data_IF_994671474393
#
_entry.id   IF_994671474393
#
_cell.length_a   1.000
_cell.length_b   1.000
_cell.length_c   1.000
_cell.angle_alpha   90.00
_cell.angle_beta   90.00
_cell.angle_gamma   90.00
#
_symmetry.space_group_name_H-M   'P 1'
#
loop_
_entity.id
_entity.type
_entity.pdbx_description
1 polymer ?
#
# COMPACT_ATOMS: atom_id res chain seq x y z
N UNK A 1 47.39 50.56 -34.67
CA UNK A 1 46.29 50.52 -33.51
C UNK A 1 44.84 50.72 -33.99
N UNK A 2 44.12 49.70 -34.11
CA UNK A 2 43.73 48.36 -33.11
C UNK A 2 43.28 47.42 -33.75
N UNK A 3 43.91 46.43 -33.62
CA UNK A 3 42.99 44.84 -34.31
C UNK A 3 41.57 44.74 -33.54
N UNK A 4 41.07 44.11 -34.53
CA UNK A 4 39.43 43.42 -34.00
C UNK A 4 39.75 41.88 -34.08
N UNK A 5 39.49 41.19 -33.07
CA UNK A 5 40.09 39.84 -32.64
C UNK A 5 38.38 39.05 -33.21
N UNK A 6 38.32 37.88 -33.82
CA UNK A 6 37.12 37.23 -33.87
C UNK A 6 36.72 36.14 -32.78
N UNK A 7 35.51 36.26 -32.16
CA UNK A 7 35.37 35.70 -31.45
C UNK A 7 34.91 34.13 -31.64
N UNK A 8 35.54 33.71 -30.95
CA UNK A 8 35.35 32.08 -31.04
C UNK A 8 34.10 31.59 -30.65
N UNK A 9 33.50 30.57 -31.02
CA UNK A 9 32.24 30.23 -30.00
C UNK A 9 32.84 28.83 -29.50
N UNK A 10 33.28 28.82 -28.19
CA UNK A 10 33.16 27.38 -26.96
C UNK A 10 31.88 26.54 -27.68
N UNK A 11 31.84 25.98 -28.13
CA UNK A 11 30.93 24.44 -28.10
C UNK A 11 31.32 23.62 -27.03
N UNK A 12 30.50 23.73 -25.46
CA UNK A 12 30.50 23.07 -24.75
C UNK A 12 29.47 22.07 -25.53
N UNK A 13 30.42 20.75 -25.84
CA UNK A 13 29.38 19.61 -26.60
C UNK A 13 28.65 18.62 -25.44
N UNK A 14 27.50 18.58 -24.93
CA UNK A 14 26.71 17.79 -24.46
C UNK A 14 26.77 16.55 -24.09
N UNK A 15 28.04 15.97 -22.94
CA UNK A 15 28.21 14.71 -23.36
C UNK A 15 26.44 14.06 -23.06
N UNK A 16 26.68 13.19 -23.74
CA UNK A 16 25.47 12.18 -24.32
C UNK A 16 25.82 11.13 -22.49
N UNK A 17 24.48 11.32 -21.98
CA UNK A 17 24.85 10.50 -20.57
C UNK A 17 25.51 8.88 -20.86
N UNK A 18 26.26 8.75 -20.57
CA UNK A 18 27.08 7.49 -20.07
C UNK A 18 26.07 6.65 -20.08
N UNK A 19 25.76 5.45 -20.26
CA UNK A 19 25.21 4.30 -19.96
C UNK A 19 25.46 4.09 -18.59
N UNK A 20 25.01 4.08 -17.07
CA UNK A 20 25.56 3.51 -15.99
C UNK A 20 25.14 2.39 -16.01
N UNK A 21 25.88 1.49 -16.36
CA UNK A 21 26.21 -0.10 -15.95
C UNK A 21 25.52 -0.15 -14.38
N UNK A 22 24.68 -0.42 -14.55
CA UNK A 22 23.77 -0.82 -13.19
C UNK A 22 24.72 -2.01 -12.36
N UNK A 23 25.29 -1.38 -11.74
CA UNK A 23 26.23 -2.90 -10.71
C UNK A 23 25.58 -2.99 -9.46
N UNK A 24 24.21 -2.90 -9.50
CA UNK A 24 23.05 -3.84 -8.32
C UNK A 24 22.75 -4.88 -9.27
N UNK A 25 22.57 -6.02 -8.78
CA UNK A 25 21.47 -6.92 -8.97
C UNK A 25 20.56 -6.97 -9.36
N UNK A 26 19.16 -7.99 -9.62
CA UNK A 26 17.92 -7.86 -10.18
C UNK A 26 16.85 -7.93 -9.11
N UNK A 27 15.96 -7.55 -9.37
CA UNK A 27 14.50 -6.97 -8.54
C UNK A 27 13.28 -7.40 -9.40
N UNK A 28 12.77 -8.52 -9.54
CA UNK A 28 11.55 -9.10 -9.74
C UNK A 28 9.90 -8.57 -9.10
N UNK A 29 9.72 -7.69 -9.93
CA UNK A 29 8.37 -7.23 -9.39
C UNK A 29 7.20 -7.72 -10.10
N UNK A 30 6.31 -8.24 -9.08
CA UNK A 30 5.24 -8.89 -9.12
C UNK A 30 3.84 -8.32 -8.75
N UNK A 31 2.85 -8.09 -9.82
CA UNK A 31 1.76 -7.72 -9.41
C UNK A 31 0.55 -8.22 -8.67
N UNK A 32 -0.31 -7.28 -8.22
CA UNK A 32 -1.16 -7.77 -7.74
C UNK A 32 -2.75 -8.69 -9.09
N UNK A 33 -3.92 -8.85 -7.69
CA UNK A 33 -4.95 -10.04 -8.49
C UNK A 33 -5.12 -8.37 -9.88
N UNK A 34 -5.53 -9.37 -11.11
CA UNK A 34 -5.89 -8.86 -12.05
C UNK A 34 -4.48 -8.44 -12.82
N UNK A 35 -3.24 -8.59 -12.25
CA UNK A 35 -2.07 -7.38 -12.83
C UNK A 35 -1.06 -8.11 -13.06
N UNK A 36 -1.22 -9.29 -14.63
CA UNK A 36 -0.44 -10.53 -14.31
C UNK A 36 1.30 -10.08 -14.96
N UNK A 37 1.45 -8.94 -15.44
CA UNK A 37 2.29 -8.33 -16.15
C UNK A 37 2.17 -6.99 -15.63
N UNK A 38 3.20 -6.44 -14.46
CA UNK A 38 3.02 -4.76 -13.95
C UNK A 38 3.58 -3.93 -15.37
N UNK A 39 3.30 -2.68 -15.18
CA UNK A 39 3.33 -1.82 -16.49
C UNK A 39 5.09 -1.09 -15.76
N UNK A 40 5.44 -0.56 -16.78
CA UNK A 40 6.56 0.39 -16.33
C UNK A 40 6.79 1.14 -14.67
N UNK A 41 5.15 1.94 -15.35
CA UNK A 41 5.39 2.87 -13.99
C UNK A 41 4.91 2.17 -12.64
N UNK A 42 4.94 0.79 -12.80
CA UNK A 42 3.99 0.40 -11.24
C UNK A 42 5.49 -0.42 -11.03
N UNK A 43 6.21 -0.85 -11.67
CA UNK A 43 7.50 -1.31 -11.38
C UNK A 43 8.61 0.05 -11.04
N UNK A 44 8.53 1.29 -11.72
CA UNK A 44 9.34 2.53 -10.89
C UNK A 44 8.76 2.91 -9.73
N UNK A 45 7.46 2.95 -9.25
CA UNK A 45 6.58 2.98 -8.04
C UNK A 45 7.52 1.94 -7.33
N UNK A 46 7.15 0.87 -7.45
CA UNK A 46 8.04 0.02 -6.55
C UNK A 46 9.41 0.06 -6.19
N UNK A 47 10.37 0.27 -7.52
CA UNK A 47 11.28 0.53 -7.30
C UNK A 47 11.84 1.66 -6.09
N UNK A 48 10.89 3.04 -6.34
CA UNK A 48 11.10 3.85 -5.73
C UNK A 48 10.78 3.79 -3.94
N UNK A 49 9.45 3.62 -4.42
CA UNK A 49 9.01 3.69 -2.61
C UNK A 49 9.48 2.51 -1.78
N UNK A 50 9.86 1.17 -1.94
CA UNK A 50 10.29 0.00 -1.31
C UNK A 50 11.40 -0.75 -1.85
N UNK A 51 12.16 -0.48 -2.93
CA UNK A 51 13.07 -1.30 -3.23
C UNK A 51 14.51 -0.33 -2.89
N UNK A 52 14.41 1.08 -3.52
CA UNK A 52 15.75 1.94 -3.17
C UNK A 52 15.90 2.10 -1.53
N UNK A 53 14.85 2.22 -1.11
CA UNK A 53 14.73 2.98 0.62
C UNK A 53 15.49 1.32 1.36
N UNK A 54 15.51 0.09 0.65
CA UNK A 54 16.13 -1.47 1.16
C UNK A 54 17.60 -1.50 0.83
N UNK A 55 17.94 -0.36 0.16
CA UNK A 55 19.14 -0.87 -0.48
C UNK A 55 19.60 -0.84 -1.52
N UNK A 56 18.38 -1.66 -2.47
CA UNK A 56 18.21 -2.23 -3.72
C UNK A 56 18.96 -0.56 -4.63
N UNK A 57 19.99 -1.14 -5.91
CA UNK A 57 20.37 -0.07 -6.32
C UNK A 57 20.96 -0.90 -8.12
N UNK A 58 19.97 -1.76 -8.16
CA UNK A 58 20.07 -2.76 -9.37
C UNK A 58 18.89 -2.25 -10.64
N UNK A 59 18.30 -3.09 -10.89
CA UNK A 59 17.64 -3.60 -12.52
C UNK A 59 16.17 -4.13 -11.70
N UNK A 60 15.21 -3.00 -11.32
CA UNK A 60 13.49 -3.40 -11.29
C UNK A 60 13.27 -3.71 -12.67
N UNK A 61 12.28 -5.43 -12.76
CA UNK A 61 12.10 -5.87 -13.86
C UNK A 61 10.51 -6.48 -13.32
N UNK A 62 9.44 -6.30 -14.46
CA UNK A 62 8.00 -7.20 -14.65
C UNK A 62 8.33 -8.66 -14.59
N UNK A 63 7.70 -9.29 -13.79
CA UNK A 63 7.68 -10.69 -13.47
C UNK A 63 6.60 -11.01 -13.85
N UNK A 64 6.16 -11.67 -15.02
CA UNK A 64 4.87 -12.65 -15.64
C UNK A 64 4.20 -13.39 -14.38
N UNK A 65 3.29 -13.24 -13.73
CA UNK A 65 2.41 -14.36 -13.22
C UNK A 65 1.08 -14.32 -13.29
N UNK A 66 0.67 -15.51 -12.98
CA UNK A 66 -1.10 -15.49 -13.63
C UNK A 66 -1.78 -14.14 -13.14
N UNK A 67 -1.51 -14.16 -11.85
CA UNK A 67 -2.53 -13.04 -11.51
C UNK A 67 -4.22 -12.77 -11.16
N UNK A 68 -4.52 -14.12 -11.71
CA UNK A 68 -6.26 -14.90 -11.44
C UNK A 68 -6.91 -13.88 -10.16
N UNK A 69 -7.59 -13.42 -10.47
CA UNK A 69 -9.30 -12.85 -9.31
C UNK A 69 -9.68 -14.51 -9.04
N UNK A 70 -9.96 -15.49 -10.02
CA UNK A 70 -10.56 -16.65 -10.09
C UNK A 70 -10.28 -17.59 -11.30
N UNK A 71 -9.43 -18.82 -10.72
CA UNK A 71 -9.27 -19.23 -9.22
C UNK A 71 -8.19 -19.16 -8.99
N UNK A 72 -8.14 -18.26 -7.71
CA UNK A 72 -6.98 -17.77 -7.24
C UNK A 72 -5.85 -18.45 -6.47
N UNK A 73 -6.30 -19.70 -6.10
CA UNK A 73 -5.05 -20.70 -5.58
C UNK A 73 -4.56 -21.40 -6.58
N UNK A 74 -5.09 -21.58 -8.04
CA UNK A 74 -4.11 -22.23 -8.82
C UNK A 74 -3.09 -21.29 -9.15
N UNK A 75 -3.82 -19.65 -9.60
CA UNK A 75 -3.04 -18.81 -9.80
C UNK A 75 -1.59 -18.23 -9.61
N UNK A 76 -1.78 -18.50 -7.67
CA UNK A 76 -0.47 -18.42 -6.67
C UNK A 76 0.35 -19.81 -6.92
N UNK A 77 -0.45 -20.92 -7.23
CA UNK A 77 0.58 -22.14 -7.08
C UNK A 77 1.54 -21.87 -8.19
N UNK A 78 0.64 -21.44 -9.43
CA UNK A 78 1.63 -22.02 -10.59
C UNK A 78 2.46 -20.19 -10.38
N UNK A 79 1.98 -19.17 -10.20
CA UNK A 79 2.99 -18.14 -9.92
C UNK A 79 3.87 -18.39 -8.80
N UNK A 80 3.80 -18.64 -7.77
CA UNK A 80 5.11 -19.21 -6.96
C UNK A 80 6.15 -19.92 -7.51
N UNK A 81 5.76 -20.71 -8.49
CA UNK A 81 6.59 -21.92 -9.65
C UNK A 81 7.62 -20.60 -10.33
N UNK A 82 6.90 -19.90 -10.82
CA UNK A 82 7.72 -18.96 -11.91
C UNK A 82 8.63 -18.37 -11.62
N UNK A 83 8.26 -17.79 -10.20
CA UNK A 83 8.92 -16.77 -9.62
C UNK A 83 9.91 -17.55 -8.47
N UNK A 84 10.21 -18.76 -8.54
CA UNK A 84 11.06 -19.39 -7.63
C UNK A 84 12.02 -19.75 -8.63
N UNK A 85 11.38 -19.89 -10.12
CA UNK A 85 12.69 -20.21 -10.95
C UNK A 85 13.42 -19.17 -11.50
N UNK A 86 12.76 -18.27 -11.26
CA UNK A 86 13.26 -16.89 -12.02
C UNK A 86 14.52 -16.42 -11.15
N UNK A 87 14.27 -16.59 -9.63
CA UNK A 87 14.87 -16.71 -8.61
C UNK A 87 16.21 -17.27 -8.46
N UNK A 88 16.24 -18.83 -8.84
CA UNK A 88 17.53 -19.22 -9.29
C UNK A 88 17.85 -19.55 -10.89
N UNK A 89 17.12 -19.11 -11.26
CA UNK A 89 18.16 -18.64 -12.48
C UNK A 89 19.01 -17.56 -12.45
N UNK A 90 18.55 -16.31 -11.82
CA UNK A 90 19.39 -15.33 -11.68
C UNK A 90 20.54 -15.92 -10.49
N UNK A 91 20.24 -16.51 -9.39
CA UNK A 91 21.32 -17.58 -8.48
C UNK A 91 22.71 -18.41 -9.01
N UNK A 92 21.86 -19.39 -10.32
CA UNK A 92 22.75 -19.62 -11.24
C UNK A 92 23.55 -19.20 -11.85
N UNK A 93 23.61 -17.66 -12.38
CA UNK A 93 24.40 -16.71 -12.36
C UNK A 93 26.09 -16.75 -11.86
N UNK A 94 26.06 -16.85 -11.08
CA UNK A 94 27.01 -16.54 -9.88
C UNK A 94 27.14 -15.51 -9.25
N UNK A 95 26.33 -14.36 -9.23
CA UNK A 95 26.20 -13.06 -8.89
C UNK A 95 25.60 -12.63 -7.92
N UNK A 96 24.64 -13.37 -7.27
CA UNK A 96 24.04 -13.46 -6.43
C UNK A 96 25.01 -13.89 -4.61
N UNK A 97 24.41 -13.28 -3.57
CA UNK A 97 25.26 -13.37 -2.46
C UNK A 97 24.24 -12.13 -1.68
N UNK A 98 24.95 -12.39 -0.19
CA UNK A 98 24.24 -11.08 0.94
C UNK A 98 24.58 -9.91 0.87
N UNK A 99 25.71 -9.59 0.04
CA UNK A 99 25.98 -8.08 -0.59
C UNK A 99 25.10 -7.76 -1.86
N UNK A 100 24.38 -8.41 -2.57
CA UNK A 100 23.59 -8.64 -3.73
C UNK A 100 22.45 -9.91 -3.90
N UNK A 101 21.76 -9.07 -3.10
CA UNK A 101 20.66 -10.24 -3.18
C UNK A 101 19.47 -9.81 -4.33
N UNK A 102 18.96 -11.00 -4.65
CA UNK A 102 17.96 -11.01 -5.94
C UNK A 102 16.54 -10.55 -4.95
N UNK A 103 16.27 -9.32 -5.15
CA UNK A 103 15.07 -8.86 -4.27
C UNK A 103 14.39 -8.98 -5.22
N UNK A 104 12.67 -9.35 -4.28
CA UNK A 104 11.21 -9.02 -4.74
C UNK A 104 10.02 -8.80 -4.15
N UNK A 105 9.70 -7.49 -5.27
CA UNK A 105 8.46 -6.93 -4.96
C UNK A 105 7.24 -7.63 -4.50
N UNK A 106 6.49 -7.96 -4.36
CA UNK A 106 5.07 -8.40 -4.16
C UNK A 106 4.01 -7.73 -3.53
N UNK A 107 2.98 -6.85 -3.95
CA UNK A 107 1.65 -6.50 -3.54
C UNK A 107 0.46 -7.81 -4.08
N UNK A 108 -0.33 -7.39 -2.65
CA UNK A 108 -1.65 -7.95 -2.30
C UNK A 108 -1.57 -9.60 -3.00
N UNK A 109 -2.24 -10.02 -3.87
CA UNK A 109 -1.97 -11.49 -4.48
C UNK A 109 -0.67 -12.17 -4.63
N UNK A 110 0.26 -11.15 -4.97
CA UNK A 110 1.62 -12.01 -4.70
C UNK A 110 2.39 -11.51 -3.59
N UNK A 111 2.36 -10.78 -2.57
CA UNK A 111 2.61 -10.94 -1.58
C UNK A 111 2.36 -12.25 -0.72
N UNK A 112 0.95 -12.67 -1.02
CA UNK A 112 0.43 -14.45 0.14
C UNK A 112 1.07 -15.00 -1.20
N UNK A 113 1.41 -15.03 -2.09
CA UNK A 113 2.00 -16.27 -3.14
C UNK A 113 3.24 -15.86 -2.30
N UNK A 114 4.13 -15.09 -2.42
CA UNK A 114 6.19 -15.17 -1.80
C UNK A 114 6.05 -15.81 -0.93
N UNK A 115 4.90 -16.46 0.23
CA UNK A 115 5.25 -17.19 0.94
C UNK A 115 5.17 -18.81 0.32
N UNK A 116 4.57 -19.10 -0.38
CA UNK A 116 4.98 -20.32 -1.23
C UNK A 116 5.82 -20.58 -1.89
N UNK A 117 6.75 -19.32 -2.12
CA UNK A 117 7.80 -19.15 -3.63
C UNK A 117 8.90 -19.40 -2.39
N UNK A 118 8.65 -18.62 -1.02
CA UNK A 118 10.02 -18.69 0.34
C UNK A 118 9.99 -20.43 0.46
N UNK A 119 8.34 -20.79 0.97
CA UNK A 119 9.00 -22.65 1.06
C UNK A 119 9.33 -23.04 0.18
N UNK A 120 9.37 -22.86 -1.10
CA UNK A 120 10.18 -23.94 -2.08
C UNK A 120 12.04 -23.59 -2.68
N UNK A 121 12.09 -22.51 -2.29
CA UNK A 121 13.38 -21.74 -2.64
C UNK A 121 13.77 -22.53 -0.94
N UNK A 122 13.10 -22.38 0.07
CA UNK A 122 13.94 -22.70 1.69
C UNK A 122 13.87 -24.39 1.32
N UNK A 123 13.47 -25.20 0.83
CA UNK A 123 13.25 -26.70 0.21
C UNK A 123 14.30 -27.19 -0.66
N UNK A 124 14.80 -26.28 -1.37
CA UNK A 124 15.58 -26.31 -2.10
C UNK A 124 17.27 -25.52 -1.85
N UNK A 125 17.16 -25.54 -0.41
CA UNK A 125 18.17 -25.33 0.25
C UNK A 125 19.15 -23.71 -0.33
N UNK A 126 18.31 -23.05 -0.65
CA UNK A 126 18.94 -21.42 -0.68
C UNK A 126 19.00 -20.83 0.35
N UNK A 127 19.91 -20.20 0.03
CA UNK A 127 20.70 -19.12 1.33
C UNK A 127 19.42 -18.21 1.66
N UNK A 128 19.23 -17.74 3.11
CA UNK A 128 18.03 -17.11 3.15
C UNK A 128 19.17 -15.74 2.83
N UNK A 129 20.13 -15.39 2.81
CA UNK A 129 20.83 -14.07 2.40
C UNK A 129 20.44 -13.95 1.37
N UNK A 130 20.14 -14.46 0.38
CA UNK A 130 20.58 -14.88 -1.18
C UNK A 130 19.26 -14.13 -1.91
N UNK A 131 18.38 -13.99 -1.03
CA UNK A 131 16.90 -13.13 -0.81
C UNK A 131 16.48 -12.37 -0.81
N UNK A 132 16.11 -11.35 -0.67
CA UNK A 132 15.01 -10.22 0.03
C UNK A 132 13.82 -9.95 -0.72
N UNK A 133 12.63 -10.23 -0.06
CA UNK A 133 11.66 -10.42 -0.15
C UNK A 133 10.69 -8.37 0.61
N UNK A 134 10.07 -7.53 -0.59
CA UNK A 134 9.40 -6.58 -0.04
C UNK A 134 8.09 -6.94 -0.25
N UNK A 135 7.03 -7.16 0.96
CA UNK A 135 5.75 -6.99 0.75
C UNK A 135 4.63 -5.89 0.98
N UNK A 136 3.33 -5.72 -0.09
CA UNK A 136 2.92 -4.87 0.37
C UNK A 136 1.46 -5.24 0.10
N UNK A 137 0.68 -5.10 1.23
CA UNK A 137 -1.18 -5.60 1.41
C UNK A 137 -0.88 -6.79 1.78
N UNK A 138 -0.15 -7.36 2.06
CA UNK A 138 -0.06 -8.72 2.21
C UNK A 138 -1.27 -9.73 2.99
N UNK A 139 -2.12 -10.12 2.03
CA UNK A 139 -3.18 -11.15 2.32
C UNK A 139 -2.67 -11.96 3.48
N UNK A 140 -1.66 -12.63 3.44
CA UNK A 140 -1.07 -13.75 4.03
C UNK A 140 -0.36 -13.45 4.85
N UNK A 141 -0.50 -12.52 6.00
CA UNK A 141 0.46 -11.71 7.02
C UNK A 141 -0.29 -12.59 8.35
N UNK A 142 0.48 -13.43 9.56
CA UNK A 142 0.11 -13.97 10.05
C UNK A 142 -0.99 -13.55 11.35
N UNK A 143 -0.48 -12.35 11.59
CA UNK A 143 -1.43 -11.75 12.66
C UNK A 143 -2.02 -10.19 11.66
N UNK A 144 -3.47 -10.45 11.27
CA UNK A 144 -4.17 -9.95 10.37
C UNK A 144 -4.87 -10.08 9.23
N UNK A 145 -3.85 -11.08 8.57
CA UNK A 145 -4.04 -11.20 6.85
C UNK A 145 -5.67 -11.74 7.09
N UNK A 146 -6.04 -11.22 6.42
CA UNK A 146 -7.67 -12.17 5.88
C UNK A 146 -7.52 -13.57 5.67
N UNK A 147 -6.21 -14.00 4.95
CA UNK A 147 -6.80 -15.45 4.32
C UNK A 147 -6.01 -16.18 5.61
N UNK A 148 -5.51 -15.91 6.68
CA UNK A 148 -5.19 -15.94 8.03
C UNK A 148 -6.15 -16.33 8.82
N UNK A 149 -7.36 -15.14 8.85
CA UNK A 149 -7.97 -14.70 9.73
C UNK A 149 -9.28 -16.04 9.35
N UNK A 150 -9.49 -16.29 8.03
CA UNK A 150 -10.44 -17.23 7.69
C UNK A 150 -9.73 -18.73 8.01
N UNK A 151 -8.70 -18.96 8.40
CA UNK A 151 -8.03 -20.09 8.80
C UNK A 151 -8.43 -20.56 10.23
N UNK A 152 -9.60 -20.90 10.51
CA UNK A 152 -10.24 -21.19 11.59
C UNK A 152 -10.78 -23.02 11.37
N UNK A 153 -9.83 -23.84 10.34
CA UNK A 153 -10.21 -24.82 10.76
C UNK A 153 -9.36 -25.89 9.67
N UNK A 154 -7.84 -24.70 10.82
CA UNK A 154 -6.67 -25.62 10.21
C UNK A 154 -6.26 -26.35 8.57
N UNK A 155 -6.61 -25.09 7.80
CA UNK A 155 -5.79 -25.56 6.54
C UNK A 155 -6.70 -25.98 5.21
N UNK A 156 -8.11 -26.94 5.76
CA UNK A 156 -8.70 -27.08 4.65
C UNK A 156 -10.30 -26.74 4.41
N UNK A 157 -9.74 -25.85 3.44
CA UNK A 157 -11.17 -25.04 2.93
C UNK A 157 -11.32 -25.38 1.36
N UNK A 158 -11.27 -26.86 1.27
CA UNK A 158 -12.06 -26.98 0.12
C UNK A 158 -13.43 -26.92 -0.67
N UNK A 159 -13.99 -26.13 0.30
CA UNK A 159 -15.56 -25.63 0.08
C UNK A 159 -15.15 -24.43 -0.67
N UNK A 160 -14.79 -23.46 -0.62
CA UNK A 160 -13.93 -22.33 -1.06
C UNK A 160 -13.27 -22.53 -2.41
N UNK A 161 -13.85 -23.42 -3.38
CA UNK A 161 -12.67 -24.11 -4.73
C UNK A 161 -11.42 -24.75 -3.95
N UNK A 162 -10.95 -25.02 -3.18
CA UNK A 162 -9.81 -25.10 -3.01
C UNK A 162 -8.45 -24.32 -2.46
N UNK A 163 -8.73 -23.14 -2.32
CA UNK A 163 -8.04 -22.10 -1.39
C UNK A 163 -7.35 -23.00 0.39
N UNK A 164 -6.32 -23.52 -0.50
CA UNK A 164 -5.60 -23.86 0.76
C UNK A 164 -5.23 -22.61 1.38
N UNK A 165 -5.86 -22.09 2.14
CA UNK A 165 -5.73 -20.85 2.72
C UNK A 165 -4.41 -20.27 3.09
N UNK A 166 -3.58 -19.13 2.57
CA UNK A 166 -2.35 -18.90 2.10
C UNK A 166 -1.04 -19.00 3.45
N UNK A 167 -0.30 -20.04 2.84
CA UNK A 167 0.52 -20.37 4.26
C UNK A 167 1.11 -18.52 4.80
N UNK A 168 1.30 -18.99 5.89
CA UNK A 168 1.35 -17.80 6.44
C UNK A 168 3.29 -17.08 6.01
N UNK A 169 3.46 -16.09 6.18
CA UNK A 169 4.76 -15.71 5.59
C UNK A 169 5.64 -15.97 6.44
N UNK A 170 6.74 -17.13 5.55
CA UNK A 170 7.94 -17.83 6.94
C UNK A 170 8.57 -17.12 6.83
N UNK A 171 9.00 -17.74 8.13
CA UNK A 171 10.60 -16.56 8.61
C UNK A 171 12.22 -16.94 7.89
N UNK A 172 12.18 -17.28 6.70
CA UNK A 172 13.34 -17.87 5.90
C UNK A 172 14.03 -17.52 5.11
N UNK A 173 13.65 -16.01 4.94
CA UNK A 173 14.59 -15.08 4.16
C UNK A 173 14.63 -13.36 4.42
N UNK A 174 15.60 -12.53 4.41
CA UNK A 174 15.61 -10.97 4.93
C UNK A 174 13.72 -10.70 3.56
N UNK A 175 12.52 -10.42 4.84
CA UNK A 175 11.62 -10.29 4.06
C UNK A 175 10.99 -8.95 5.36
N UNK A 176 10.34 -8.11 4.15
CA UNK A 176 9.76 -6.34 4.74
C UNK A 176 8.47 -6.28 3.92
N UNK A 177 7.54 -6.57 5.04
CA UNK A 177 6.08 -5.98 4.93
C UNK A 177 5.59 -4.90 5.30
N UNK A 178 5.08 -4.05 4.59
CA UNK A 178 3.64 -3.08 4.64
C UNK A 178 2.50 -2.90 4.59
N UNK A 179 2.04 -2.28 5.62
CA UNK A 179 0.38 -2.65 5.58
C UNK A 179 -0.30 -1.56 5.81
N UNK A 180 -1.21 -0.95 5.35
CA UNK A 180 -1.87 0.34 6.32
C UNK A 180 -2.65 -0.17 7.04
N UNK A 181 -2.91 0.33 7.73
CA UNK A 181 -3.84 0.51 9.06
C UNK A 181 -5.54 0.46 8.56
N UNK A 182 -6.06 -0.58 9.13
CA UNK A 182 -7.84 -0.83 8.30
C UNK A 182 -7.42 -1.87 6.70
N UNK A 183 -6.63 -1.82 6.22
CA UNK A 183 -6.31 -2.31 4.95
C UNK A 183 -7.23 -4.16 4.91
N UNK A 184 -8.51 -3.99 4.50
CA UNK A 184 -9.11 -5.14 5.24
C UNK A 184 -8.91 -6.46 4.15
N UNK A 185 -7.97 -6.55 3.72
CA UNK A 185 -6.96 -7.70 2.76
C UNK A 185 -6.32 -8.36 3.83
N UNK A 186 -4.87 -7.09 4.50
CA UNK A 186 -3.94 -7.43 5.14
C UNK A 186 -3.71 -6.89 6.80
N UNK A 187 -5.04 -6.42 7.19
CA UNK A 187 -5.05 -6.11 8.40
C UNK A 187 -6.74 -6.19 8.61
N UNK A 188 -7.11 -7.54 9.11
CA UNK A 188 -8.89 -7.55 9.06
C UNK A 188 -8.76 -8.15 10.42
N UNK A 189 -9.62 -7.32 11.21
CA UNK A 189 -10.21 -7.36 12.66
C UNK A 189 -10.40 -8.84 12.89
N UNK A 190 -9.98 -8.63 14.36
CA UNK A 190 -9.72 -10.07 15.13
C UNK A 190 -11.19 -10.50 15.57
N UNK A 191 -12.06 -9.40 15.85
CA UNK A 191 -13.31 -9.62 16.11
C UNK A 191 -14.26 -8.64 15.16
N UNK A 192 -14.72 -9.87 14.38
CA UNK A 192 -15.78 -9.79 13.12
C UNK A 192 -16.67 -9.74 13.71
N UNK A 193 -17.59 -10.00 14.76
CA UNK A 193 -18.82 -9.73 15.37
C UNK A 193 -18.65 -8.45 15.88
N UNK A 194 -17.97 -7.16 15.93
CA UNK A 194 -17.84 -6.17 16.16
C UNK A 194 -18.14 -5.52 14.40
N UNK A 195 -19.31 -5.60 13.81
CA UNK A 195 -19.76 -4.73 12.74
C UNK A 195 -19.16 -3.21 12.36
N UNK A 196 -18.78 -2.47 13.46
CA UNK A 196 -18.25 -1.38 12.80
C UNK A 196 -16.73 -1.24 12.57
N UNK A 197 -16.10 -2.65 12.76
CA UNK A 197 -14.66 -2.66 12.85
C UNK A 197 -14.93 -3.46 11.64
N UNK A 198 -15.82 -4.73 11.50
CA UNK A 198 -15.68 -5.17 9.92
C UNK A 198 -16.18 -4.48 8.51
N UNK A 199 -17.17 -3.08 8.91
CA UNK A 199 -17.54 -2.34 8.07
C UNK A 199 -16.52 -1.83 7.74
N UNK A 200 -15.49 -1.06 8.55
CA UNK A 200 -14.39 -0.14 7.86
C UNK A 200 -13.20 -1.02 7.44
N UNK A 201 -13.10 -2.27 7.76
CA UNK A 201 -12.17 -2.95 7.16
C UNK A 201 -13.11 -3.45 5.42
N UNK A 202 -14.00 -3.24 5.32
CA UNK A 202 -14.61 -3.66 4.16
C UNK A 202 -14.31 -2.32 3.28
N UNK A 203 -14.86 -1.58 3.80
CA UNK A 203 -14.17 0.07 3.41
C UNK A 203 -12.63 0.04 2.59
N UNK A 204 -12.06 -0.63 3.88
CA UNK A 204 -10.57 -0.24 3.60
C UNK A 204 -9.94 -1.06 2.87
N UNK A 205 -10.61 -2.11 2.33
CA UNK A 205 -10.08 -3.42 1.38
C UNK A 205 -10.03 -2.44 -0.59
N UNK A 206 -11.55 -1.39 -0.58
CA UNK A 206 -11.76 -0.66 -1.24
C UNK A 206 -10.70 0.75 -1.91
N UNK A 207 -10.62 1.35 -0.43
CA UNK A 207 -10.18 2.71 -0.02
C UNK A 207 -8.40 3.06 0.50
N UNK A 208 -8.31 1.92 0.85
CA UNK A 208 -6.66 1.32 1.13
C UNK A 208 -6.00 0.90 0.72
N UNK A 209 -6.32 -0.41 0.22
CA UNK A 209 -5.48 -1.95 -0.42
C UNK A 209 -5.16 -1.26 -1.71
N UNK A 210 -5.91 -0.30 -2.53
CA UNK A 210 -5.01 0.13 -3.77
C UNK A 210 -3.98 1.41 -3.26
N UNK A 211 -3.96 1.73 -2.13
CA UNK A 211 -3.30 3.26 -1.81
C UNK A 211 -1.96 2.79 -1.57
N UNK A 212 -0.98 1.41 -2.04
CA UNK A 212 0.21 1.24 -1.06
C UNK A 212 0.97 2.31 -2.31
N UNK A 213 0.94 2.64 -3.28
CA UNK A 213 1.84 3.06 -4.14
C UNK A 213 1.21 4.61 -4.47
N UNK A 214 -0.02 5.03 -3.61
CA UNK A 214 0.12 6.64 -3.88
C UNK A 214 0.23 6.85 -2.14
N UNK A 215 1.15 6.58 -1.67
CA UNK A 215 1.91 6.82 -0.12
C UNK A 215 2.81 7.78 -0.45
N UNK A 216 3.36 9.13 0.83
CA UNK A 216 4.49 9.21 0.54
C UNK A 216 5.62 8.56 0.60
N UNK A 217 7.27 9.06 0.59
CA UNK A 217 7.97 8.36 0.84
C UNK A 217 8.05 8.43 2.74
N UNK A 218 7.61 9.27 2.91
CA UNK A 218 7.89 9.76 4.40
C UNK A 218 6.95 9.00 5.21
N UNK A 219 5.68 8.61 4.94
CA UNK A 219 4.82 7.79 5.26
C UNK A 219 5.12 6.32 5.65
N UNK A 220 5.94 5.83 4.22
CA UNK A 220 6.74 4.77 4.33
C UNK A 220 7.65 4.79 5.21
N UNK A 221 8.59 5.57 5.41
CA UNK A 221 9.72 5.92 6.23
C UNK A 221 9.67 5.81 7.82
N UNK A 222 8.17 6.60 7.99
CA UNK A 222 7.66 6.66 9.70
C UNK A 222 6.70 5.19 10.31
N UNK A 223 6.83 4.37 9.13
CA UNK A 223 5.78 3.29 9.42
C UNK A 223 6.30 2.46 10.36
N UNK A 224 5.34 2.13 11.64
CA UNK A 224 5.37 1.59 12.73
C UNK A 224 5.92 0.33 12.85
N UNK A 225 7.42 -0.53 13.14
CA UNK A 225 7.82 -1.52 13.22
C UNK A 225 7.04 -2.15 14.13
N UNK A 226 6.42 -3.63 14.01
CA UNK A 226 5.69 -4.32 14.90
C UNK A 226 6.28 -5.20 15.83
N UNK A 227 6.72 -6.03 16.58
CA UNK A 227 6.62 -6.95 17.23
C UNK A 227 6.35 -8.46 16.91
N UNK A 228 8.16 -8.71 16.95
CA UNK A 228 8.23 -10.38 16.11
C UNK A 228 8.13 -11.16 17.61
N UNK A 229 7.96 -12.45 17.70
CA UNK A 229 8.56 -13.55 18.75
C UNK A 229 9.68 -13.69 18.85
N UNK A 230 10.42 -13.36 17.89
CA UNK A 230 12.11 -13.13 18.11
C UNK A 230 12.84 -12.05 17.47
N UNK A 231 13.09 -11.13 17.92
CA UNK A 231 14.35 -10.07 17.79
C UNK A 231 15.09 -10.82 16.61
N UNK A 232 15.86 -11.72 16.48
CA UNK A 232 16.33 -11.78 15.38
C UNK A 232 15.88 -12.93 14.40
N UNK A 233 14.59 -12.42 13.83
CA UNK A 233 13.17 -12.75 12.79
C UNK A 233 13.79 -11.93 11.78
N UNK A 234 13.85 -12.53 10.37
CA UNK A 234 14.43 -11.99 9.22
C UNK A 234 13.23 -11.70 8.70
N UNK A 235 11.73 -11.66 9.63
CA UNK A 235 10.94 -10.69 8.86
C UNK A 235 10.63 -9.45 9.74
N UNK A 236 10.53 -8.56 8.82
CA UNK A 236 10.08 -7.48 9.72
C UNK A 236 8.67 -6.99 8.88
N UNK A 237 7.66 -6.67 10.16
CA UNK A 237 6.54 -5.78 9.66
C UNK A 237 6.32 -4.25 10.14
N UNK A 238 5.36 -3.49 8.92
CA UNK A 238 5.84 -1.79 9.08
C UNK A 238 4.10 -1.59 9.09
N UNK A 239 3.57 -1.50 10.05
CA UNK A 239 2.01 -0.65 9.80
C UNK A 239 1.87 1.06 9.62
N UNK A 240 1.59 0.82 8.37
CA UNK A 240 1.31 2.74 7.92
C UNK A 240 0.14 3.31 8.38
N UNK A 241 -0.31 3.69 9.64
CA UNK A 241 -1.25 4.30 10.41
C UNK A 241 -2.22 5.16 9.45
N UNK A 242 -3.61 5.09 9.48
CA UNK A 242 -4.05 5.91 8.56
C UNK A 242 -4.85 7.27 9.67
N UNK A 243 -4.73 8.49 9.06
CA UNK A 243 -5.50 9.71 9.57
C UNK A 243 -6.63 9.62 9.71
N UNK A 244 -7.46 8.99 9.06
CA UNK A 244 -9.33 8.97 9.21
C UNK A 244 -9.55 7.22 8.75
N UNK A 245 -10.59 6.78 9.32
CA UNK A 245 -11.35 5.68 8.99
C UNK A 245 -11.65 5.24 7.74
N UNK A 246 -11.52 4.32 7.33
CA UNK A 246 -12.50 4.03 5.75
C UNK A 246 -13.96 4.32 5.61
N UNK A 247 -14.36 4.11 6.78
CA UNK A 247 -16.24 4.19 6.83
C UNK A 247 -16.92 5.48 6.57
N UNK A 248 -15.90 6.48 7.30
CA UNK A 248 -15.78 7.97 7.68
C UNK A 248 -15.39 8.52 6.69
N UNK A 249 -14.86 8.06 6.07
CA UNK A 249 -14.44 8.66 4.35
C UNK A 249 -15.08 8.81 3.20
N UNK A 250 -16.48 8.03 3.39
CA UNK A 250 -17.68 7.75 2.52
C UNK A 250 -18.70 8.81 2.76
N UNK A 251 -18.39 9.44 4.14
CA UNK A 251 -19.26 10.59 4.79
C UNK A 251 -18.92 11.90 4.18
N UNK A 252 -17.60 12.15 3.81
CA UNK A 252 -16.53 13.11 3.24
C UNK A 252 -16.91 13.43 1.77
N UNK A 253 -17.66 11.96 1.15
CA UNK A 253 -17.69 13.20 0.06
C UNK A 253 -19.29 13.45 -0.04
N UNK A 254 -19.67 13.64 0.78
CA UNK A 254 -20.87 15.00 1.08
C UNK A 254 -20.37 16.44 1.24
N UNK A 255 -20.31 17.36 0.48
CA UNK A 255 -18.71 18.21 0.41
C UNK A 255 -19.48 19.33 1.37
N UNK A 256 -20.93 19.49 1.86
CA UNK A 256 -20.97 20.43 2.80
C UNK A 256 -20.85 19.93 4.30
N UNK A 257 -21.70 18.57 4.55
CA UNK A 257 -21.89 18.11 5.95
C UNK A 257 -21.08 16.76 6.09
N UNK A 258 -20.21 16.57 4.99
CA UNK A 258 -19.56 15.01 4.63
C UNK A 258 -18.02 14.94 5.99
N UNK A 259 -17.19 16.43 5.84
CA UNK A 259 -16.16 16.31 7.18
C UNK A 259 -16.53 17.05 8.20
N UNK A 260 -17.18 17.81 8.69
CA UNK A 260 -17.94 18.11 9.55
C UNK A 260 -18.29 16.83 10.50
N UNK A 261 -19.52 15.97 9.87
CA UNK A 261 -19.63 15.07 10.27
C UNK A 261 -18.92 13.97 10.98
N UNK A 262 -17.88 13.78 9.83
CA UNK A 262 -16.96 12.53 9.97
C UNK A 262 -15.45 12.98 11.41
N UNK A 263 -15.55 14.51 10.94
CA UNK A 263 -14.77 14.85 12.63
C UNK A 263 -15.33 14.88 13.50
N UNK A 264 -16.73 15.04 14.03
CA UNK A 264 -17.66 14.54 14.97
C UNK A 264 -17.15 13.51 15.54
N UNK A 265 -17.74 12.24 14.21
CA UNK A 265 -18.37 11.03 14.63
C UNK A 265 -16.47 10.24 14.64
N UNK A 266 -15.64 10.85 14.13
CA UNK A 266 -14.37 10.44 13.83
C UNK A 266 -13.08 9.40 15.07
N UNK A 267 -13.58 10.47 16.04
CA UNK A 267 -12.48 10.01 17.42
C UNK A 267 -13.29 8.75 17.92
N UNK A 268 -14.99 8.84 18.11
CA UNK A 268 -15.61 8.12 19.20
C UNK A 268 -15.95 6.74 18.17
N UNK A 269 -16.16 6.82 16.66
CA UNK A 269 -16.03 5.91 15.95
C UNK A 269 -14.80 4.91 15.89
N UNK A 270 -13.37 5.74 16.01
CA UNK A 270 -11.93 5.26 15.87
C UNK A 270 -11.81 3.92 17.01
N UNK A 271 -12.21 4.63 18.43
CA UNK A 271 -12.25 3.54 19.92
C UNK A 271 -13.23 2.44 19.31
N UNK A 272 -14.18 2.71 18.64
CA UNK A 272 -15.21 1.41 18.70
C UNK A 272 -14.51 0.43 17.23
N UNK A 273 -14.14 0.89 16.57
CA UNK A 273 -13.18 0.41 15.16
C UNK A 273 -12.24 -0.48 16.42
N UNK A 274 -11.16 0.27 16.88
CA UNK A 274 -9.91 -0.25 17.06
C UNK A 274 -10.33 -1.51 18.09
N UNK A 275 -11.74 -1.21 19.06
CA UNK A 275 -12.14 -3.46 19.90
C UNK A 275 -12.20 -3.54 18.78
N UNK A 276 -12.42 -3.94 18.08
CA UNK A 276 -12.47 -5.33 16.96
C UNK A 276 -11.20 -5.27 16.75
N UNK A 277 -9.82 -5.03 16.66
CA UNK A 277 -8.53 -5.39 16.40
C UNK A 277 -8.05 -5.83 18.26
N UNK A 278 -8.46 -5.06 19.22
CA UNK A 278 -8.71 -5.98 20.29
C UNK A 278 -7.60 -4.85 21.33
N UNK A 279 -7.76 -3.28 20.71
CA UNK A 279 -7.17 -2.03 21.15
C UNK A 279 -8.13 -1.10 20.86
N UNK A 280 -7.85 0.69 22.18
CA UNK A 280 -8.77 1.58 21.61
C UNK A 280 -7.65 2.63 21.54
N UNK A 281 -6.60 2.21 21.32
CA UNK A 281 -5.94 3.59 20.45
C UNK A 281 -5.28 3.11 19.07
N UNK A 282 -5.25 1.71 18.89
CA UNK A 282 -4.42 1.15 17.54
C UNK A 282 -5.47 0.12 16.56
N UNK A 283 -5.25 0.51 15.39
CA UNK A 283 -6.49 0.10 14.17
C UNK A 283 -5.87 -1.59 14.03
N UNK A 284 -5.12 -2.36 14.12
CA UNK A 284 -4.37 -3.44 13.92
C UNK A 284 -4.47 -4.64 15.17
N UNK A 285 -4.11 -5.31 14.93
CA UNK A 285 -4.37 -7.00 16.14
C UNK A 285 -3.32 -6.60 16.64
N UNK A 286 -3.58 -6.85 18.40
CA UNK A 286 -2.70 -7.02 18.98
C UNK A 286 -2.51 -7.80 19.52
N UNK A 287 -0.45 -7.69 19.73
CA UNK A 287 0.08 -9.16 19.90
C UNK A 287 1.56 -9.19 18.46
N UNK A 288 1.89 -10.18 18.55
CA UNK A 288 2.92 -10.55 17.53
C UNK A 288 2.86 -10.76 16.09
N UNK A 289 3.15 -9.79 15.30
CA UNK A 289 3.14 -10.01 14.05
C UNK A 289 2.94 -11.49 12.96
N UNK A 290 4.15 -11.59 13.84
CA UNK A 290 4.52 -13.00 13.00
C UNK A 290 4.02 -14.56 13.61
N UNK A 291 2.42 -14.51 14.48
CA UNK A 291 2.20 -15.07 14.92
C UNK A 291 0.88 -15.22 14.55
N UNK A 292 0.68 -16.39 13.70
CA UNK A 292 -1.22 -16.66 13.24
C UNK A 292 -2.35 -16.33 14.31
N UNK A 293 -2.87 -15.34 13.80
CA UNK A 293 -4.07 -15.01 14.83
C UNK A 293 -5.27 -15.85 14.30
N UNK A 294 -5.93 -16.32 14.66
CA UNK A 294 -7.83 -16.57 14.04
C UNK A 294 -8.65 -15.66 14.57
N UNK A 295 -9.58 -15.71 14.01
CA UNK A 295 -11.07 -14.52 14.21
C UNK A 295 -11.28 -15.14 15.77
N UNK A 296 -11.60 -14.03 16.59
CA UNK A 296 -12.60 -14.71 17.88
C UNK A 296 -14.41 -14.15 17.29
N UNK A 297 -14.61 -15.14 18.18
CA UNK A 297 -16.52 -15.09 18.19
C UNK A 297 -16.59 -14.19 19.68
N UNK A 298 -15.74 -13.48 19.92
CA UNK A 298 -16.41 -12.54 21.01
C UNK A 298 -16.50 -11.48 20.41
N UNK A 299 -17.57 -10.82 21.18
CA UNK A 299 -17.73 -9.30 20.59
C UNK A 299 -16.64 -8.58 20.68
N UNK A 300 -16.39 -8.25 21.82
CA UNK A 300 -15.35 -7.02 22.14
C UNK A 300 -14.09 -8.22 22.91
N UNK A 301 -13.02 -7.45 22.91
CA UNK A 301 -11.81 -7.74 23.72
C UNK A 301 -12.17 -8.09 25.10
N UNK A 302 -11.79 -9.17 25.94
CA UNK A 302 -12.33 -9.38 27.24
C UNK A 302 -11.16 -8.74 28.07
N UNK A 303 -10.08 -8.10 27.80
CA UNK A 303 -9.15 -7.80 28.44
C UNK A 303 -9.03 -6.18 28.38
N UNK A 304 -10.46 -5.73 27.89
CA UNK A 304 -10.95 -4.07 27.91
C UNK A 304 -11.84 -4.11 28.86
N UNK A 305 -11.67 -3.37 30.22
CA UNK A 305 -13.16 -2.61 30.88
C UNK A 305 -14.27 -2.04 30.14
N UNK A 306 -15.44 -1.99 30.41
CA UNK A 306 -16.31 -0.93 30.18
C UNK A 306 -15.90 0.44 31.01
N UNK A 307 -15.14 0.35 31.84
CA UNK A 307 -14.91 1.66 32.62
C UNK A 307 -13.70 2.62 31.50
N UNK A 308 -12.80 1.86 31.16
CA UNK A 308 -11.70 2.02 30.58
C UNK A 308 -12.41 2.66 28.74
N UNK A 309 -13.75 1.80 27.92
CA UNK A 309 -14.27 1.70 26.81
C UNK A 309 -14.75 3.52 27.12
N UNK A 310 -15.67 3.63 28.28
CA UNK A 310 -16.52 5.24 28.64
C UNK A 310 -15.92 6.17 28.79
N UNK A 311 -14.73 5.69 29.28
CA UNK A 311 -13.97 6.90 29.85
C UNK A 311 -13.11 7.27 28.36
N UNK A 312 -12.36 6.62 27.50
CA UNK A 312 -11.82 6.61 26.20
C UNK A 312 -13.55 7.57 25.16
N UNK A 313 -14.68 6.45 25.44
CA UNK A 313 -15.86 7.78 24.12
C UNK A 313 -15.92 8.79 24.81
N UNK A 314 -15.99 9.16 25.99
CA UNK A 314 -16.73 10.65 26.80
C UNK A 314 -15.45 11.66 26.29
N UNK A 315 -13.70 11.00 26.75
CA UNK A 315 -13.04 11.93 25.81
C UNK A 315 -13.12 12.39 24.59
N UNK A 316 -13.08 11.32 23.61
CA UNK A 316 -13.83 11.26 22.43
C UNK A 316 -14.90 11.90 21.95
N UNK A 317 -15.88 12.12 22.88
CA UNK A 317 -17.09 12.85 22.17
C UNK A 317 -16.41 14.46 22.30
N UNK A 318 -15.59 14.56 23.32
CA UNK A 318 -15.82 16.34 23.47
C UNK A 318 -14.56 16.48 22.43
N UNK A 319 -13.72 16.08 21.78
CA UNK A 319 -12.54 15.80 20.89
C UNK A 319 -13.51 16.08 19.54
N UNK A 320 -14.54 15.16 19.37
CA UNK A 320 -15.45 14.99 18.20
C UNK A 320 -16.22 16.49 18.06
N UNK A 321 -17.27 17.30 19.32
CA UNK A 321 -17.53 18.23 19.02
C UNK A 321 -16.32 19.05 18.42
N UNK A 322 -15.55 19.06 19.08
CA UNK A 322 -14.83 20.65 18.94
C UNK A 322 -13.94 20.39 18.03
N UNK A 323 -13.78 19.55 17.11
CA UNK A 323 -13.00 19.08 15.64
C UNK A 323 -14.37 19.49 14.67
N UNK A 324 -15.44 18.82 14.83
CA UNK A 324 -16.61 19.23 14.24
C UNK A 324 -17.15 20.81 14.23
N UNK A 325 -16.44 21.33 15.22
CA UNK A 325 -16.57 22.77 15.34
C UNK A 325 -15.59 23.58 14.26
N UNK A 326 -14.47 23.27 14.17
CA UNK A 326 -13.12 23.82 13.80
C UNK A 326 -13.86 23.56 12.31
N UNK A 327 -14.37 22.38 11.93
CA UNK A 327 -14.56 21.94 10.25
C UNK A 327 -15.43 23.29 10.10
N UNK A 328 -16.67 23.38 10.45
CA UNK A 328 -17.52 24.10 10.09
C UNK A 328 -17.24 25.49 10.27
N UNK A 329 -15.98 26.02 11.12
CA UNK A 329 -15.41 27.15 10.45
C UNK A 329 -14.44 27.22 9.46
N UNK A 330 -13.93 26.06 9.16
CA UNK A 330 -12.97 25.71 8.37
C UNK A 330 -14.06 26.38 6.92
N UNK A 331 -13.44 27.22 6.02
CA UNK A 331 -14.19 27.66 4.90
C UNK A 331 -13.50 26.46 3.72
N UNK A 332 -12.17 25.98 3.44
CA UNK A 332 -12.13 24.83 2.67
C UNK A 332 -12.96 23.43 2.43
N UNK A 333 -13.81 23.33 4.01
CA UNK A 333 -14.97 22.46 4.03
C UNK A 333 -15.46 22.53 3.12
N UNK A 334 -15.88 23.77 2.84
CA UNK A 334 -17.13 24.11 1.85
C UNK A 334 -16.84 24.05 0.54
N UNK A 335 -15.81 24.03 -0.08
CA UNK A 335 -15.35 24.11 -1.44
C UNK A 335 -15.82 22.51 -2.03
N UNK A 336 -16.27 22.32 -3.20
CA UNK A 336 -16.97 21.50 -4.00
C UNK A 336 -15.38 20.56 -4.75
N UNK A 337 -15.19 18.93 -4.41
CA UNK A 337 -14.36 18.26 -4.62
C UNK A 337 -12.91 18.40 -3.43
N UNK A 338 -12.93 19.11 -2.30
CA UNK A 338 -12.14 19.45 -1.29
C UNK A 338 -12.00 17.77 -0.71
N UNK A 339 -12.90 16.83 -0.41
CA UNK A 339 -13.06 15.42 -0.17
C UNK A 339 -11.51 14.44 -1.35
N UNK A 340 -11.52 15.32 -2.03
CA UNK A 340 -10.30 14.58 -2.96
C UNK A 340 -9.25 14.62 -2.68
N UNK A 341 -8.92 16.02 -1.58
CA UNK A 341 -7.43 16.14 -1.39
C UNK A 341 -7.17 15.48 0.48
N UNK A 342 -8.15 14.94 0.53
CA UNK A 342 -8.59 14.00 2.17
C UNK A 342 -7.98 12.39 1.59
N UNK A 343 -7.20 12.38 2.85
CA UNK A 343 -6.82 10.76 2.69
C UNK A 343 -8.25 9.95 2.81
N UNK A 344 -8.52 8.82 2.14
CA UNK A 344 -7.25 8.06 1.95
C UNK A 344 -7.87 8.60 -0.46
N UNK A 345 -8.26 9.14 -0.64
CA UNK A 345 -8.71 9.72 -2.19
C UNK A 345 -7.27 10.61 -2.34
N UNK A 346 -6.68 11.08 -1.82
CA UNK A 346 -5.56 11.87 -2.50
C UNK A 346 -4.20 10.84 -2.51
N UNK A 347 -3.94 9.49 -1.77
CA UNK A 347 -3.04 8.47 -2.20
C UNK A 347 -4.04 7.70 -3.21
N UNK A 348 -5.24 7.39 -2.95
CA UNK A 348 -5.82 6.26 -4.19
C UNK A 348 -4.86 7.25 -5.46
N UNK A 349 -5.67 8.35 -5.86
CA UNK A 349 -5.03 9.30 -6.81
C UNK A 349 -3.98 9.77 -7.12
N UNK A 350 -3.06 9.36 -6.19
CA UNK A 350 -1.74 9.64 -6.41
C UNK A 350 -0.94 8.21 -6.78
N UNK A 351 -1.45 6.94 -6.52
CA UNK A 351 -1.39 5.35 -6.55
C UNK A 351 -2.17 5.50 -8.47
N UNK A 352 -2.84 5.95 -8.79
CA UNK A 352 -2.99 5.80 -10.50
C UNK A 352 -2.25 7.19 -11.26
N UNK A 353 -2.17 7.90 -10.68
CA UNK A 353 -0.77 8.51 -11.76
C UNK A 353 0.58 7.99 -11.38
N UNK A 354 0.77 7.03 -10.52
CA UNK A 354 2.02 6.36 -10.53
C UNK A 354 2.16 5.55 -11.51
N UNK A 355 1.11 4.96 -11.04
CA UNK A 355 0.90 3.21 -12.14
C UNK A 355 0.39 3.36 -13.46
N UNK A 356 -0.57 4.23 -13.65
CA UNK A 356 -0.98 4.42 -15.19
C UNK A 356 -0.51 5.58 -15.96
N UNK A 357 -0.11 6.98 -15.27
CA UNK A 357 0.78 8.05 -16.51
C UNK A 357 2.06 7.59 -15.92
N UNK A 358 3.06 6.68 -14.79
CA UNK A 358 4.56 6.81 -15.02
C UNK A 358 4.70 7.80 -13.91
N UNK A 359 4.20 9.09 -13.07
CA UNK A 359 4.51 10.15 -12.68
C UNK A 359 5.23 9.78 -11.65
N UNK A 360 6.78 9.80 -10.95
CA UNK A 360 7.40 9.46 -10.11
C UNK A 360 7.36 10.33 -8.61
N UNK A 361 6.52 11.69 -8.82
CA UNK A 361 6.34 12.55 -7.85
C UNK A 361 5.16 13.22 -7.98
N UNK A 362 4.24 12.41 -7.74
CA UNK A 362 2.40 12.73 -8.09
C UNK A 362 2.54 13.94 -7.25
N UNK A 363 2.02 15.36 -7.95
CA UNK A 363 1.64 16.36 -7.40
C UNK A 363 -0.26 15.71 -6.74
N UNK A 364 -0.53 16.07 -5.56
CA UNK A 364 -1.95 15.87 -4.90
C UNK A 364 -2.78 16.94 -5.96
N UNK A 365 -3.12 15.85 -7.38
CA UNK A 365 -4.14 17.01 -8.49
C UNK A 365 -4.69 18.05 -8.18
N UNK A 366 -5.54 18.12 -6.95
CA UNK A 366 -6.40 18.44 -6.17
C UNK A 366 -5.85 19.87 -5.23
N UNK A 367 -4.78 19.58 -5.08
CA UNK A 367 -4.15 20.43 -4.08
C UNK A 367 -3.68 21.92 -4.30
N UNK A 368 -3.52 21.75 -5.52
CA UNK A 368 -2.64 23.16 -6.68
C UNK A 368 -4.01 23.63 -7.81
N UNK A 369 -4.70 23.06 -7.59
CA UNK A 369 -5.77 23.55 -8.62
C UNK A 369 -7.19 24.94 -7.31
N UNK A 370 -7.08 24.07 -5.99
CA UNK A 370 -8.15 25.03 -5.07
C UNK A 370 -7.79 25.81 -3.71
N UNK A 371 -6.19 25.40 -3.78
CA UNK A 371 -5.48 26.13 -2.71
C UNK A 371 -4.20 26.89 -2.86
N UNK A 372 -4.12 28.61 -3.40
CA UNK A 372 -2.99 29.45 -3.25
C UNK A 372 -2.02 29.67 -4.36
N UNK A 373 -2.13 31.10 -5.10
CA UNK A 373 -0.87 31.72 -5.69
C UNK A 373 0.42 30.58 -5.99
N UNK A 374 0.74 31.02 -7.26
CA UNK A 374 1.90 30.81 -7.75
C UNK A 374 3.43 31.34 -7.20
N UNK A 375 4.13 30.30 -7.31
CA UNK A 375 5.54 31.00 -7.69
C UNK A 375 6.50 29.66 -8.44
N UNK A 376 5.92 29.29 -10.17
CA UNK A 376 6.61 29.34 -11.17
C UNK A 376 7.21 30.44 -11.92
N UNK A 377 8.63 30.50 -11.64
CA UNK A 377 9.28 31.65 -12.31
C UNK A 377 9.84 30.98 -13.72
N UNK A 378 9.21 31.63 -14.74
CA UNK A 378 9.82 31.01 -16.31
C UNK A 378 11.48 32.31 -16.28
N UNK A 379 11.68 31.73 -17.39
CA UNK A 379 11.46 31.35 -19.09
C UNK A 379 12.61 30.34 -19.39
N UNK A 380 12.20 29.47 -20.25
CA UNK A 380 12.43 29.75 -21.44
C UNK A 380 12.32 27.94 -22.34
N UNK A 381 11.17 27.93 -23.03
CA UNK A 381 10.84 27.20 -24.72
C UNK A 381 9.40 26.67 -24.92
N UNK A 382 9.13 27.50 -26.10
CA UNK A 382 8.02 27.62 -26.40
C UNK A 382 7.59 26.07 -27.07
N UNK A 383 6.99 25.37 -26.17
CA UNK A 383 6.24 23.94 -26.97
C UNK A 383 4.41 24.51 -27.32
N UNK A 384 4.71 24.30 -28.50
CA UNK A 384 3.00 24.33 -28.94
C UNK A 384 2.25 23.23 -29.05
N UNK A 385 1.23 22.59 -27.97
CA UNK A 385 0.74 21.37 -28.00
C UNK A 385 -0.84 22.43 -28.53
N UNK A 386 -1.04 22.28 -29.11
CA UNK A 386 -2.95 22.32 -29.22
C UNK A 386 -3.23 20.68 -29.71
N UNK A 387 -4.09 20.71 -28.23
CA UNK A 387 -4.77 19.56 -28.08
C UNK A 387 -6.40 19.80 -27.70
N UNK A 388 -7.38 20.22 -28.71
CA UNK A 388 -8.49 20.29 -28.49
C UNK A 388 -9.20 18.89 -28.16
N UNK A 389 -9.39 19.15 -27.34
CA UNK A 389 -9.84 17.36 -26.94
C UNK A 389 -10.18 17.70 -26.02
N UNK A 390 -11.84 17.89 -25.47
CA UNK A 390 -12.52 17.40 -24.16
C UNK A 390 -11.92 15.69 -23.63
N UNK A 391 -11.91 15.92 -22.17
CA UNK A 391 -11.60 14.40 -21.60
C UNK A 391 -13.02 14.15 -21.31
N UNK A 392 -13.27 12.79 -21.98
CA UNK A 392 -14.12 12.00 -21.65
C UNK A 392 -13.53 11.44 -20.52
N UNK A 393 -14.93 11.60 -19.15
CA UNK A 393 -15.01 11.23 -18.02
C UNK A 393 -15.94 10.29 -17.99
N UNK A 394 -16.91 9.90 -18.85
CA UNK A 394 -17.94 9.32 -18.95
C UNK A 394 -17.44 7.42 -17.40
N UNK A 395 -16.42 7.28 -17.58
CA UNK A 395 -16.15 5.93 -17.62
C UNK A 395 -16.00 6.30 -15.75
N UNK A 396 -16.03 7.43 -14.66
CA UNK A 396 -16.37 7.96 -13.39
C UNK A 396 -17.50 7.34 -12.50
N UNK A 397 -18.34 7.80 -14.05
CA UNK A 397 -20.17 7.20 -13.29
C UNK A 397 -20.39 6.47 -13.30
N UNK A 398 -19.26 5.23 -14.47
CA UNK A 398 -19.67 3.61 -14.01
C UNK A 398 -19.29 2.75 -12.54
N UNK A 399 -18.00 3.60 -12.18
CA UNK A 399 -17.45 3.36 -10.95
C UNK A 399 -18.09 3.34 -9.67
N UNK A 400 -19.34 4.67 -9.68
CA UNK A 400 -19.88 4.86 -8.46
C UNK A 400 -21.69 4.45 -8.79
N UNK A 401 -21.91 3.78 -9.86
CA UNK A 401 -23.35 3.42 -9.93
C UNK A 401 -24.67 3.92 -9.39
N UNK A 402 -24.14 5.44 -9.85
CA UNK A 402 -25.29 6.04 -9.80
C UNK A 402 -26.65 6.32 -10.96
N UNK A 403 -27.13 5.21 -11.54
CA UNK A 403 -27.68 5.27 -12.25
C UNK A 403 -29.43 4.51 -11.34
N UNK A 404 -30.39 5.61 -11.02
CA UNK A 404 -31.83 5.33 -11.24
C UNK A 404 -32.47 6.27 -11.22
N UNK A 405 -32.65 6.36 -12.61
CA UNK A 405 -34.43 6.59 -13.11
C UNK A 405 -34.36 6.34 -14.67
#
# INVERSE_FOLDING_TARGET
MVGLSPLTPSSTAAATPEVQLAAGGTAFVVGGSGIPLPSDGYVNAANALYLQPHGFTGTAQSLFTPQLYYPGNLSMVQGAQILAQAINNEIATGQVNGDNPVYVFGYSQSSAMASMTMEQLHHQGVSAEDVHFVLVGNSANPNGGILQALNFWGGNLTFWNGMTLGHPTPDYFTTDVYTMEYDGYADFPRYPLNLLASLNAVAGMFLLHNGHFGLSADDIANAIQLETTDPDSLTNYYMIPTDSLPLLDLLRLNPIWGNPLAALLEPSMRILVNLGYGSLTEGWNQGPANVPTALSLELLPSHISWDEINTALANAWNEGVQDAIRELQNPATYVTGAFMEQEPFSTLWNAAQRVFLDIQDPIPAFGGWFGGSALATDPTSPVDAGVDGQLDLSWLTDLFGLDTA
#
